data_IF_300232357680
#
_entry.id   IF_300232357680
#
_cell.length_a   1.000
_cell.length_b   1.000
_cell.length_c   1.000
_cell.angle_alpha   90.00
_cell.angle_beta   90.00
_cell.angle_gamma   90.00
#
_symmetry.space_group_name_H-M   'P 1'
#
loop_
_entity.id
_entity.type
_entity.pdbx_description
1 polymer ?
#
# COMPACT_ATOMS: atom_id res chain seq x y z
N UNK A 1 -44.13 -79.33 0.11
CA UNK A 1 -45.88 -79.47 0.40
C UNK A 1 -46.19 -77.68 -0.38
N UNK A 2 -47.24 -77.85 -1.11
CA UNK A 2 -47.88 -76.59 -1.36
C UNK A 2 -47.42 -75.02 -1.77
N UNK A 3 -47.54 -74.75 -2.76
CA UNK A 3 -48.50 -73.48 -3.34
C UNK A 3 -48.81 -72.36 -3.11
N UNK A 4 -48.65 -71.03 -3.60
CA UNK A 4 -48.72 -70.72 -4.88
C UNK A 4 -49.20 -69.15 -5.00
N UNK A 5 -48.65 -68.93 -6.49
CA UNK A 5 -49.28 -67.62 -7.11
C UNK A 5 -49.58 -66.26 -6.13
N UNK A 6 -49.10 -65.22 -6.76
CA UNK A 6 -50.02 -63.89 -6.93
C UNK A 6 -49.25 -62.91 -7.76
N UNK A 7 -50.12 -62.90 -9.05
CA UNK A 7 -49.41 -61.53 -9.88
C UNK A 7 -49.86 -60.12 -9.56
N UNK A 8 -49.30 -59.22 -9.72
CA UNK A 8 -50.03 -58.09 -10.32
C UNK A 8 -49.17 -57.01 -11.22
N UNK A 9 -50.18 -56.29 -11.88
CA UNK A 9 -48.97 -55.66 -13.27
C UNK A 9 -48.34 -54.50 -12.66
N UNK A 10 -47.77 -54.01 -14.24
CA UNK A 10 -46.79 -52.85 -14.07
C UNK A 10 -47.34 -51.97 -14.34
N UNK A 11 -46.65 -50.48 -13.56
CA UNK A 11 -47.09 -49.59 -13.15
C UNK A 11 -45.48 -49.00 -14.49
N UNK A 12 -46.26 -48.11 -15.25
CA UNK A 12 -45.50 -47.02 -16.26
C UNK A 12 -45.25 -45.80 -15.21
N UNK A 13 -44.11 -45.19 -14.41
CA UNK A 13 -43.75 -43.82 -14.01
C UNK A 13 -43.27 -43.29 -15.45
N UNK A 14 -43.72 -41.99 -16.26
CA UNK A 14 -43.48 -41.39 -16.70
C UNK A 14 -41.62 -40.66 -16.09
N UNK A 15 -41.19 -39.69 -16.99
CA UNK A 15 -40.17 -39.49 -16.68
C UNK A 15 -39.95 -38.54 -15.84
N UNK A 16 -38.81 -39.36 -14.87
CA UNK A 16 -38.77 -37.71 -13.99
C UNK A 16 -37.42 -36.87 -14.55
N UNK A 17 -37.79 -35.48 -15.00
CA UNK A 17 -37.02 -34.15 -15.13
C UNK A 17 -35.62 -34.41 -14.27
N UNK A 18 -34.59 -34.67 -14.79
CA UNK A 18 -33.29 -34.17 -14.33
C UNK A 18 -32.74 -32.82 -14.71
N UNK A 19 -32.77 -32.43 -15.40
CA UNK A 19 -31.76 -30.97 -16.08
C UNK A 19 -32.13 -29.68 -15.65
N UNK A 20 -33.76 -29.96 -14.92
CA UNK A 20 -34.09 -28.63 -14.16
C UNK A 20 -32.89 -28.34 -12.82
N UNK A 21 -32.57 -29.82 -12.09
CA UNK A 21 -31.82 -29.70 -10.71
C UNK A 21 -30.02 -29.51 -10.70
N UNK A 22 -30.03 -29.70 -12.01
CA UNK A 22 -28.47 -29.19 -12.61
C UNK A 22 -28.03 -27.84 -13.04
N UNK A 23 -29.25 -27.27 -13.46
CA UNK A 23 -29.00 -25.70 -13.93
C UNK A 23 -28.95 -24.64 -12.49
N UNK A 24 -29.54 -25.55 -11.59
CA UNK A 24 -30.07 -24.39 -10.14
C UNK A 24 -28.32 -24.80 -9.83
N UNK A 25 -27.76 -25.91 -9.59
CA UNK A 25 -26.83 -26.25 -9.53
C UNK A 25 -25.41 -25.23 -9.60
N UNK A 26 -25.55 -25.35 -10.95
CA UNK A 26 -24.32 -24.30 -11.62
C UNK A 26 -24.55 -22.91 -11.67
N UNK A 27 -25.69 -22.55 -11.35
CA UNK A 27 -26.14 -21.14 -11.36
C UNK A 27 -25.57 -20.65 -9.80
N UNK A 28 -25.25 -21.17 -8.91
CA UNK A 28 -25.04 -21.28 -7.39
C UNK A 28 -23.35 -21.42 -7.35
N UNK A 29 -22.77 -21.88 -7.96
CA UNK A 29 -21.33 -21.91 -7.93
C UNK A 29 -20.72 -20.72 -9.16
N UNK A 30 -21.77 -20.17 -9.84
CA UNK A 30 -20.76 -18.87 -10.58
C UNK A 30 -21.27 -17.54 -9.53
N UNK A 31 -21.66 -17.36 -8.41
CA UNK A 31 -21.82 -16.32 -7.89
C UNK A 31 -20.87 -16.15 -6.52
N UNK A 32 -20.21 -16.72 -6.36
CA UNK A 32 -18.92 -17.06 -5.09
C UNK A 32 -17.63 -16.42 -5.38
N UNK A 33 -17.79 -16.13 -6.58
CA UNK A 33 -15.78 -15.40 -7.04
C UNK A 33 -16.24 -13.29 -7.11
N UNK A 34 -17.27 -13.09 -5.95
CA UNK A 34 -17.01 -11.22 -5.93
C UNK A 34 -15.49 -11.37 -4.89
N UNK A 35 -14.57 -11.36 -5.28
CA UNK A 35 -13.16 -11.25 -4.18
C UNK A 35 -13.61 -9.61 -4.12
N UNK A 36 -14.21 -9.19 -2.86
CA UNK A 36 -14.08 -8.06 -2.20
C UNK A 36 -12.87 -7.80 -2.05
N UNK A 37 -12.57 -6.75 -2.97
CA UNK A 37 -11.02 -6.67 -2.66
C UNK A 37 -10.81 -5.66 -0.86
N UNK A 38 -9.76 -6.58 -0.76
CA UNK A 38 -10.07 -5.72 1.47
C UNK A 38 -9.81 -4.26 0.69
N UNK A 39 -10.86 -2.86 1.00
CA UNK A 39 -10.74 -1.92 1.25
C UNK A 39 -9.36 -1.41 2.02
N UNK A 40 -8.08 -1.61 1.54
CA UNK A 40 -6.80 -0.97 2.14
C UNK A 40 -7.29 0.47 2.32
N UNK A 41 -7.22 0.44 3.85
CA UNK A 41 -7.12 1.57 4.20
C UNK A 41 -5.84 2.20 3.88
N UNK A 42 -5.81 3.64 3.37
CA UNK A 42 -4.80 4.65 3.04
C UNK A 42 -5.02 5.61 3.21
N UNK A 43 -3.98 6.14 4.35
CA UNK A 43 -3.55 7.31 4.88
C UNK A 43 -2.83 8.15 4.17
N UNK A 44 -3.20 9.49 3.44
CA UNK A 44 -2.55 10.07 2.72
C UNK A 44 -1.87 11.46 3.55
N UNK A 45 -0.32 11.38 3.23
CA UNK A 45 0.14 12.17 3.73
C UNK A 45 0.78 13.66 2.95
N UNK A 46 0.88 14.47 3.47
CA UNK A 46 1.29 16.12 2.54
C UNK A 46 1.92 17.00 3.83
N UNK A 47 2.90 17.51 2.91
CA UNK A 47 3.76 18.08 4.08
C UNK A 47 3.13 19.76 4.01
N UNK A 48 2.97 19.99 5.42
CA UNK A 48 2.04 21.34 5.44
C UNK A 48 3.23 22.25 6.38
N UNK A 49 3.25 23.89 6.61
CA UNK A 49 4.12 24.60 7.60
C UNK A 49 5.31 25.19 6.71
N UNK A 50 5.27 24.81 5.74
CA UNK A 50 6.60 25.07 5.15
C UNK A 50 6.23 26.44 3.92
N UNK A 51 7.90 26.82 3.55
CA UNK A 51 7.51 28.04 2.62
C UNK A 51 6.48 28.19 1.36
N UNK A 52 6.01 29.28 0.77
CA UNK A 52 4.66 29.07 -0.34
C UNK A 52 5.12 28.09 -1.39
N UNK A 53 6.46 28.16 -1.54
CA UNK A 53 7.19 27.75 -2.75
C UNK A 53 7.34 25.86 -2.42
N UNK A 54 7.48 25.59 -1.26
CA UNK A 54 7.51 23.99 -0.92
C UNK A 54 6.14 23.72 -0.67
N UNK A 55 5.10 24.40 -0.20
CA UNK A 55 3.56 23.78 -0.02
C UNK A 55 3.56 23.68 -0.98
N UNK A 56 3.39 24.50 -2.04
CA UNK A 56 3.01 24.37 -3.70
C UNK A 56 3.40 23.40 -4.74
N UNK A 57 4.44 22.96 -4.33
CA UNK A 57 5.22 21.36 -5.24
C UNK A 57 5.35 20.11 -4.04
N UNK A 58 4.81 20.48 -3.02
CA UNK A 58 4.92 19.39 -1.97
C UNK A 58 4.30 18.32 -2.26
N UNK A 59 4.77 17.10 -2.34
CA UNK A 59 4.45 15.55 -2.74
C UNK A 59 3.50 14.99 -1.69
N UNK A 60 2.30 14.26 -2.32
CA UNK A 60 1.51 13.76 -1.62
C UNK A 60 1.84 12.30 -1.42
N UNK A 61 2.26 11.75 -0.43
CA UNK A 61 2.70 10.16 -0.60
C UNK A 61 0.97 9.65 0.32
N UNK A 62 0.58 8.80 -0.20
CA UNK A 62 -0.23 7.35 -0.06
C UNK A 62 0.36 6.31 0.10
N UNK A 63 0.96 5.69 0.98
CA UNK A 63 1.39 4.45 1.08
C UNK A 63 0.41 3.75 1.49
N UNK A 64 0.40 2.02 0.61
CA UNK A 64 -0.57 1.46 0.79
C UNK A 64 -1.00 0.51 2.37
N UNK A 65 -1.51 -0.34 2.91
CA UNK A 65 -1.99 -0.98 3.74
C UNK A 65 -1.23 0.01 5.28
N UNK A 66 -1.96 1.06 5.48
CA UNK A 66 -1.63 2.00 6.51
C UNK A 66 -1.71 1.44 8.16
N UNK A 67 -2.62 0.02 7.84
CA UNK A 67 -2.65 -0.54 9.40
C UNK A 67 -1.54 -1.45 9.63
N UNK A 68 -0.35 -1.34 8.75
CA UNK A 68 0.82 -1.85 9.68
C UNK A 68 1.43 -0.61 9.83
N UNK A 69 2.39 -0.23 10.92
CA UNK A 69 2.87 0.70 11.38
C UNK A 69 4.22 1.31 10.67
N UNK A 70 4.75 -0.08 9.92
CA UNK A 70 6.27 0.24 8.66
C UNK A 70 5.70 0.93 7.10
N UNK A 71 4.66 1.04 7.16
CA UNK A 71 4.01 1.43 6.10
C UNK A 71 3.62 3.08 6.36
N UNK A 72 3.63 3.55 7.64
CA UNK A 72 3.21 5.04 7.86
C UNK A 72 4.96 6.05 7.74
N UNK A 73 4.32 6.79 7.54
CA UNK A 73 5.36 7.90 7.65
C UNK A 73 5.71 8.18 8.83
N UNK A 74 7.04 8.52 9.64
CA UNK A 74 7.10 8.69 11.20
C UNK A 74 8.25 9.34 11.51
N UNK A 75 8.53 10.22 12.65
CA UNK A 75 9.91 10.78 12.62
C UNK A 75 10.55 10.22 13.45
N UNK A 76 11.88 10.45 13.34
CA UNK A 76 13.05 9.61 13.77
C UNK A 76 13.46 10.13 15.15
N UNK A 77 13.18 9.06 16.11
CA UNK A 77 13.08 9.47 17.66
C UNK A 77 14.04 8.68 18.53
N UNK A 78 14.45 8.86 19.79
CA UNK A 78 15.45 7.96 20.31
C UNK A 78 15.27 7.31 21.77
N UNK A 79 15.14 6.33 21.95
CA UNK A 79 15.17 5.94 23.44
C UNK A 79 15.83 4.82 23.85
N UNK A 80 15.72 4.60 25.62
CA UNK A 80 16.58 3.24 25.84
C UNK A 80 15.96 2.26 26.13
N UNK A 81 16.92 1.15 25.72
CA UNK A 81 15.85 -0.29 25.53
C UNK A 81 16.82 -0.86 27.43
N UNK A 82 16.12 -1.97 27.58
CA UNK A 82 16.12 -2.43 28.19
C UNK A 82 17.77 -2.83 29.33
N UNK A 83 18.42 -2.33 28.15
CA UNK A 83 19.51 -2.68 28.82
C UNK A 83 20.03 -1.51 29.31
N UNK A 84 19.47 -0.10 28.78
CA UNK A 84 20.14 1.40 29.22
C UNK A 84 20.53 1.85 27.31
N UNK A 85 20.77 0.98 26.97
CA UNK A 85 21.60 1.46 25.26
C UNK A 85 20.42 2.43 24.99
N UNK A 86 20.48 3.44 23.77
CA UNK A 86 19.94 4.48 23.32
C UNK A 86 19.59 4.29 21.71
N UNK A 87 18.44 3.17 21.47
CA UNK A 87 17.89 3.00 20.59
C UNK A 87 17.57 4.23 19.28
N UNK A 88 17.52 4.21 18.38
CA UNK A 88 17.01 5.38 17.17
C UNK A 88 15.96 4.30 16.12
N UNK A 89 14.97 5.00 16.58
CA UNK A 89 13.75 4.44 16.50
C UNK A 89 13.12 5.62 15.28
N UNK A 90 11.64 5.27 14.43
CA UNK A 90 10.30 6.01 13.51
C UNK A 90 9.70 5.90 14.47
N UNK A 91 8.71 6.92 15.12
CA UNK A 91 7.72 7.01 15.67
C UNK A 91 6.82 7.22 14.36
N UNK A 92 5.85 5.85 13.89
CA UNK A 92 5.21 5.78 13.19
C UNK A 92 3.74 7.10 13.69
N UNK A 93 3.65 7.68 14.95
CA UNK A 93 2.45 8.16 15.48
C UNK A 93 2.41 9.48 15.20
N UNK A 94 3.59 10.42 14.69
CA UNK A 94 4.00 11.62 14.82
C UNK A 94 4.79 11.54 13.32
N UNK A 95 3.93 11.77 12.28
CA UNK A 95 4.09 11.71 10.69
C UNK A 95 5.19 12.90 10.51
N UNK A 96 6.61 13.25 10.15
CA UNK A 96 7.15 14.47 9.76
C UNK A 96 7.78 14.29 8.73
N UNK A 97 7.82 15.26 7.89
CA UNK A 97 8.61 16.06 6.54
C UNK A 97 9.71 16.47 7.25
N UNK A 98 10.93 16.28 5.92
CA UNK A 98 12.25 17.23 6.36
C UNK A 98 12.47 17.88 5.08
N UNK A 99 12.24 18.91 5.12
CA UNK A 99 12.47 20.12 3.63
C UNK A 99 14.01 20.68 3.39
N UNK A 100 14.61 20.67 2.33
CA UNK A 100 15.26 21.45 2.03
C UNK A 100 15.32 22.22 0.66
N UNK A 101 15.74 23.63 0.87
CA UNK A 101 15.67 23.95 -0.52
C UNK A 101 16.85 24.31 -1.00
N UNK A 102 17.84 24.16 -2.41
CA UNK A 102 19.19 24.15 -2.95
C UNK A 102 18.87 25.10 -4.14
N UNK A 103 19.53 25.70 -4.74
CA UNK A 103 20.01 26.50 -5.74
C UNK A 103 21.43 25.57 -6.29
N UNK A 104 21.09 25.58 -7.61
CA UNK A 104 22.44 25.30 -8.36
C UNK A 104 22.17 25.29 -9.80
N UNK A 105 23.09 25.68 -10.73
CA UNK A 105 23.30 26.33 -12.28
C UNK A 105 23.66 25.33 -12.70
N UNK A 106 23.54 25.20 -14.39
CA UNK A 106 23.71 24.46 -15.32
C UNK A 106 23.65 25.07 -16.67
N UNK A 107 25.24 25.00 -17.05
CA UNK A 107 25.24 26.71 -17.75
C UNK A 107 24.87 27.90 -17.49
N UNK A 108 24.20 28.23 -18.26
CA UNK A 108 23.87 29.23 -17.77
C UNK A 108 22.71 29.82 -17.46
N UNK A 109 21.29 28.87 -17.11
CA UNK A 109 20.63 28.39 -16.40
C UNK A 109 20.53 28.25 -14.74
N UNK A 110 19.53 28.76 -14.26
CA UNK A 110 19.49 28.68 -12.69
C UNK A 110 18.11 27.05 -12.69
N UNK A 111 18.65 26.41 -11.85
CA UNK A 111 17.61 25.57 -10.94
C UNK A 111 17.35 25.73 -9.39
N UNK A 112 16.45 25.12 -9.00
CA UNK A 112 16.10 24.66 -7.44
C UNK A 112 15.72 23.37 -7.56
N UNK A 113 16.30 22.51 -6.31
CA UNK A 113 16.03 21.36 -5.62
C UNK A 113 15.30 21.72 -4.30
N UNK A 114 13.61 21.47 -4.66
CA UNK A 114 13.14 21.26 -3.36
C UNK A 114 13.12 19.82 -2.78
N UNK A 115 13.73 19.44 -1.73
CA UNK A 115 13.98 18.26 -1.20
C UNK A 115 13.29 18.01 -0.19
N UNK A 116 12.71 16.91 -0.27
CA UNK A 116 11.63 16.41 0.78
C UNK A 116 12.10 15.06 0.94
N UNK A 117 12.02 15.22 2.82
CA UNK A 117 12.54 13.44 3.06
C UNK A 117 11.37 13.40 4.27
N UNK A 118 11.54 11.80 4.14
CA UNK A 118 10.54 11.20 4.90
C UNK A 118 11.00 10.21 5.00
N UNK A 119 10.81 9.16 6.95
CA UNK A 119 11.44 7.94 7.30
C UNK A 119 9.71 6.95 7.51
N UNK A 120 10.42 5.45 7.44
CA UNK A 120 9.62 4.48 7.61
C UNK A 120 10.36 3.57 8.85
N UNK A 121 9.71 2.85 9.70
CA UNK A 121 9.75 2.07 10.33
C UNK A 121 11.01 1.21 10.31
N UNK A 122 10.82 0.57 8.90
CA UNK A 122 11.56 -0.75 8.23
C UNK A 122 11.48 -1.00 6.90
N UNK A 123 12.15 -1.61 6.39
CA UNK A 123 11.84 -2.19 4.71
C UNK A 123 11.81 -3.60 4.84
N UNK A 124 10.21 -4.32 4.50
CA UNK A 124 10.49 -5.20 4.87
C UNK A 124 10.94 -6.41 3.71
N UNK A 125 11.56 -7.13 3.78
CA UNK A 125 12.30 -8.11 2.67
C UNK A 125 11.48 -9.04 1.68
N UNK A 126 11.67 -9.08 0.67
CA UNK A 126 12.62 -9.14 -0.11
C UNK A 126 12.84 -7.87 -1.17
N UNK A 127 11.74 -7.04 -0.76
CA UNK A 127 11.55 -5.87 -2.10
C UNK A 127 12.12 -5.00 -2.10
N UNK A 128 13.31 -4.29 -1.60
CA UNK A 128 14.28 -3.37 -1.83
C UNK A 128 15.57 -3.75 -1.79
N UNK A 129 15.57 -3.49 -0.02
CA UNK A 129 16.60 -3.40 1.15
C UNK A 129 16.23 -4.41 2.14
N UNK A 130 17.18 -4.40 3.30
CA UNK A 130 17.28 -4.67 4.01
C UNK A 130 17.24 -3.71 5.69
N UNK A 131 16.84 -2.74 6.13
CA UNK A 131 17.00 -2.55 7.36
C UNK A 131 16.34 -1.79 8.14
N UNK A 132 16.15 -0.92 9.25
CA UNK A 132 15.33 -0.37 10.01
C UNK A 132 15.94 1.43 9.27
N UNK A 133 15.01 1.88 9.98
CA UNK A 133 14.81 3.59 9.77
C UNK A 133 15.30 3.83 8.36
N UNK A 134 14.71 3.21 7.21
CA UNK A 134 14.48 3.27 5.70
C UNK A 134 14.11 4.90 5.65
N UNK A 135 14.41 5.77 4.64
CA UNK A 135 14.07 6.77 4.27
C UNK A 135 13.64 6.67 2.47
N UNK A 136 13.23 8.13 2.33
CA UNK A 136 12.39 8.44 0.73
C UNK A 136 12.81 9.76 0.86
N UNK A 137 13.30 10.29 -0.15
CA UNK A 137 13.79 11.46 -0.59
C UNK A 137 13.19 12.00 -1.93
N UNK A 138 12.86 12.88 -2.38
CA UNK A 138 11.44 13.16 -3.23
C UNK A 138 12.39 14.67 -3.49
N UNK A 139 12.95 14.53 -4.50
CA UNK A 139 13.66 15.67 -5.21
C UNK A 139 12.82 16.31 -6.40
N UNK A 140 12.12 17.48 -6.51
CA UNK A 140 11.73 18.32 -7.22
C UNK A 140 12.51 19.44 -7.74
N UNK A 141 13.06 19.52 -8.66
CA UNK A 141 13.71 20.01 -9.89
C UNK A 141 12.67 21.16 -10.33
N UNK A 142 13.12 22.69 -10.22
CA UNK A 142 12.42 23.72 -10.75
C UNK A 142 13.59 24.78 -12.04
N UNK A 143 12.91 24.94 -12.80
CA UNK A 143 13.74 25.89 -13.54
C UNK A 143 13.56 27.27 -13.22
N UNK A 144 14.17 28.55 -13.73
CA UNK A 144 14.08 29.62 -13.35
C UNK A 144 12.60 30.46 -13.49
N UNK A 145 11.87 29.72 -14.64
CA UNK A 145 10.01 30.35 -14.24
C UNK A 145 9.44 29.01 -13.06
N UNK A 146 10.52 28.62 -11.74
CA UNK A 146 9.57 27.56 -10.90
C UNK A 146 8.79 26.94 -11.58
N UNK A 147 8.61 26.24 -12.71
CA UNK A 147 8.24 25.24 -12.97
C UNK A 147 8.91 23.59 -12.84
N UNK A 148 8.28 22.77 -12.42
CA UNK A 148 9.16 21.42 -12.32
C UNK A 148 9.74 20.86 -13.52
N UNK A 149 10.46 20.39 -13.87
CA UNK A 149 11.08 19.98 -14.63
C UNK A 149 11.84 18.94 -14.94
N UNK A 150 12.05 18.45 -13.56
CA UNK A 150 12.54 17.05 -12.98
C UNK A 150 11.55 16.35 -11.58
N UNK A 151 11.40 14.82 -11.22
CA UNK A 151 10.72 14.73 -10.18
C UNK A 151 12.20 13.25 -10.11
N UNK A 152 12.90 13.30 -9.06
CA UNK A 152 13.11 12.52 -8.69
C UNK A 152 13.28 11.78 -6.94
N UNK A 153 13.10 10.25 -6.98
CA UNK A 153 12.83 9.52 -5.52
C UNK A 153 14.65 8.73 -5.57
N UNK A 154 14.66 8.47 -4.69
CA UNK A 154 15.46 7.69 -3.80
C UNK A 154 15.37 7.31 -2.38
N UNK A 155 15.60 5.73 -2.60
CA UNK A 155 15.53 5.47 -1.23
C UNK A 155 16.68 5.48 -0.74
N UNK A 156 16.93 5.86 0.93
CA UNK A 156 18.31 5.37 1.57
C UNK A 156 17.71 4.25 2.48
N UNK A 157 18.39 3.46 3.03
CA UNK A 157 18.47 2.47 3.72
C UNK A 157 19.16 3.28 4.98
N UNK A 158 18.43 2.98 6.46
CA UNK A 158 18.22 3.29 7.88
C UNK A 158 19.91 1.95 8.56
N UNK A 159 20.87 2.00 9.29
CA UNK A 159 20.82 1.32 9.92
C UNK A 159 20.60 1.18 11.16
#
# INVERSE_FOLDING_TARGET
>A
MKTLRGLAAPRHPGPPFPHLALGVLLLLVYTSAATSGAVSETQAYVASGGPPLASRHAPVIAPQNTLRSYNRVGTPAARRDTDGKVEIYIDSRFPTFYFQQRQFRMGQSRYTNLIYRVHFERVPYPHLTSGKNGGLFIIVTLDEARRPVLITTVHTCGC
#
